data_IF_024457157047
#
_entry.id   IF_024457157047
#
_cell.length_a   1.000
_cell.length_b   1.000
_cell.length_c   1.000
_cell.angle_alpha   90.00
_cell.angle_beta   90.00
_cell.angle_gamma   90.00
#
_symmetry.space_group_name_H-M   'P 1'
#
loop_
_entity.id
_entity.type
_entity.pdbx_description
1 polymer ?
#
# COMPACT_ATOMS: atom_id res chain seq x y z
N UNK A 1 14.15 -18.74 3.53
CA UNK A 1 13.57 -18.15 4.88
C UNK A 1 13.36 -16.82 4.74
N UNK A 2 14.64 -15.78 4.02
CA UNK A 2 14.70 -14.19 4.42
C UNK A 2 13.45 -14.17 3.38
N UNK A 3 13.40 -14.47 1.92
CA UNK A 3 12.78 -13.82 1.36
C UNK A 3 10.64 -13.93 1.28
N UNK A 4 10.80 -14.93 2.34
CA UNK A 4 8.90 -15.08 2.72
C UNK A 4 9.05 -14.02 3.71
N UNK A 5 9.90 -13.35 4.56
CA UNK A 5 10.15 -12.62 5.82
C UNK A 5 10.43 -11.05 5.42
N UNK A 6 10.87 -10.83 3.97
CA UNK A 6 10.81 -9.74 3.33
C UNK A 6 9.37 -9.68 2.81
N UNK A 7 8.85 -10.84 2.03
CA UNK A 7 7.74 -10.50 1.16
C UNK A 7 6.40 -9.86 2.63
N UNK A 8 6.95 -10.86 3.80
CA UNK A 8 5.77 -10.48 4.92
C UNK A 8 5.36 -9.10 5.03
N UNK A 9 6.80 -8.36 5.28
CA UNK A 9 7.31 -7.56 5.73
C UNK A 9 7.07 -6.18 4.58
N UNK A 10 7.01 -6.11 2.86
CA UNK A 10 6.77 -5.43 2.19
C UNK A 10 4.79 -5.48 1.92
N UNK A 11 4.42 -6.13 2.63
CA UNK A 11 3.07 -6.60 2.02
C UNK A 11 2.18 -5.74 3.38
N UNK A 12 2.72 -5.41 4.12
CA UNK A 12 2.41 -4.49 5.70
C UNK A 12 1.63 -3.44 5.62
N UNK A 13 2.22 -2.73 4.42
CA UNK A 13 1.51 -1.49 3.58
C UNK A 13 0.14 -1.73 3.11
N UNK A 14 0.17 -2.74 2.22
CA UNK A 14 -0.97 -2.80 1.44
C UNK A 14 -1.80 -3.57 2.35
N UNK A 15 -1.48 -4.52 3.32
CA UNK A 15 -2.33 -4.96 4.24
C UNK A 15 -3.27 -3.87 5.28
N UNK A 16 -2.48 -3.08 5.77
CA UNK A 16 -2.97 -2.00 6.17
C UNK A 16 -4.22 -1.17 5.82
N UNK A 17 -4.08 -1.08 4.15
CA UNK A 17 -4.87 0.09 3.87
C UNK A 17 -5.99 -0.51 3.25
N UNK A 18 -5.73 -2.09 2.91
CA UNK A 18 -6.89 -2.84 2.82
C UNK A 18 -7.54 -3.02 3.70
N UNK A 19 -7.23 -2.67 5.30
CA UNK A 19 -8.00 -3.22 6.11
C UNK A 19 -8.60 -1.80 6.64
N UNK A 20 -8.08 -0.74 6.73
CA UNK A 20 -8.90 0.61 6.32
C UNK A 20 -9.75 0.55 5.31
N UNK A 21 -9.53 0.03 4.23
CA UNK A 21 -10.76 -0.28 3.01
C UNK A 21 -11.85 -1.38 3.73
N UNK A 22 -11.11 -2.31 4.03
CA UNK A 22 -12.61 -3.37 4.35
C UNK A 22 -13.50 -2.74 5.67
N UNK A 23 -13.04 -2.25 6.75
CA UNK A 23 -13.33 -1.58 7.60
C UNK A 23 -13.93 -0.37 7.00
N UNK A 24 -14.17 0.52 5.97
CA UNK A 24 -14.80 1.67 5.46
C UNK A 24 -16.12 1.35 4.49
N UNK A 25 -15.72 -0.03 3.53
CA UNK A 25 -16.56 -0.38 2.59
C UNK A 25 -17.46 -1.47 2.84
N UNK A 26 -17.85 -1.76 4.30
CA UNK A 26 -18.28 -3.11 4.11
C UNK A 26 -19.29 -3.86 3.52
N UNK A 27 -20.29 -3.37 2.35
CA UNK A 27 -21.02 -3.92 1.70
C UNK A 27 -20.53 -3.98 0.17
N UNK A 28 -18.63 -3.52 0.17
CA UNK A 28 -18.57 -4.33 -1.44
C UNK A 28 -18.71 -5.95 -1.17
N UNK A 29 -19.22 -6.35 -2.78
CA UNK A 29 -19.49 -7.57 -2.82
C UNK A 29 -17.54 -7.98 -3.19
N UNK A 30 -17.92 -9.55 -3.53
CA UNK A 30 -16.85 -10.42 -3.38
C UNK A 30 -16.03 -10.38 -4.33
N UNK A 31 -16.10 -10.29 -5.91
CA UNK A 31 -15.91 -9.56 -7.04
C UNK A 31 -14.51 -8.06 -6.91
N UNK A 32 -15.31 -7.82 -5.94
CA UNK A 32 -14.60 -5.73 -5.92
C UNK A 32 -13.53 -6.34 -5.06
N UNK A 33 -13.76 -6.57 -3.70
CA UNK A 33 -12.34 -7.12 -2.92
C UNK A 33 -11.53 -8.04 -3.49
N UNK A 34 -11.76 -9.01 -4.37
CA UNK A 34 -11.20 -9.59 -4.81
C UNK A 34 -9.68 -8.84 -6.10
N UNK A 35 -10.80 -8.25 -6.99
CA UNK A 35 -10.10 -7.43 -7.54
C UNK A 35 -9.08 -6.23 -6.69
N UNK A 36 -9.34 -5.84 -5.80
CA UNK A 36 -8.83 -4.81 -4.64
C UNK A 36 -7.17 -5.50 -4.04
N UNK A 37 -8.03 -6.69 -3.92
CA UNK A 37 -6.20 -7.35 -3.38
C UNK A 37 -5.53 -7.45 -4.74
N UNK A 38 -5.79 -8.20 -5.72
CA UNK A 38 -5.42 -8.74 -6.83
C UNK A 38 -4.82 -7.38 -7.39
N UNK A 39 -5.17 -6.16 -7.63
CA UNK A 39 -4.65 -4.82 -8.02
C UNK A 39 -3.34 -4.85 -6.71
N UNK A 40 -3.23 -4.62 -5.46
CA UNK A 40 -2.31 -4.83 -4.87
C UNK A 40 -1.29 -5.79 -4.70
N UNK A 41 -1.44 -6.83 -4.69
CA UNK A 41 -0.45 -7.87 -5.20
C UNK A 41 0.13 -7.98 -6.32
N UNK A 42 -0.42 -7.51 -7.71
CA UNK A 42 -0.32 -6.90 -9.00
C UNK A 42 1.02 -6.23 -8.97
N UNK A 43 0.68 -4.86 -8.19
CA UNK A 43 1.93 -3.90 -8.34
C UNK A 43 2.90 -4.13 -7.32
N UNK A 44 2.76 -5.35 -6.74
CA UNK A 44 3.80 -5.99 -5.52
C UNK A 44 4.44 -6.50 -6.22
N UNK A 45 3.53 -7.32 -7.33
CA UNK A 45 4.45 -8.30 -8.28
C UNK A 45 5.56 -7.18 -9.06
N UNK A 46 4.95 -5.93 -9.45
CA UNK A 46 5.43 -5.57 -10.81
C UNK A 46 6.56 -4.33 -10.55
N UNK A 47 6.45 -3.86 -9.44
CA UNK A 47 7.20 -2.81 -8.82
C UNK A 47 8.47 -4.06 -8.31
N UNK A 48 9.30 -4.56 -7.49
CA UNK A 48 10.45 -5.61 -7.95
C UNK A 48 10.36 -5.70 -8.97
N UNK A 49 10.15 -5.76 -10.05
CA UNK A 49 10.39 -6.11 -11.11
C UNK A 49 11.09 -4.80 -12.11
N UNK A 50 10.46 -4.02 -11.82
CA UNK A 50 10.42 -2.34 -12.57
C UNK A 50 12.46 -2.05 -11.96
N UNK A 51 12.06 -2.29 -10.45
CA UNK A 51 13.07 -1.84 -9.26
C UNK A 51 14.48 -2.55 -10.00
N UNK A 52 14.31 -3.58 -10.28
CA UNK A 52 15.46 -5.07 -10.89
C UNK A 52 16.13 -4.21 -11.70
N UNK A 53 15.12 -3.87 -13.35
CA UNK A 53 15.49 -3.27 -14.25
C UNK A 53 16.10 -1.81 -14.13
N UNK A 54 15.53 -1.25 -13.06
CA UNK A 54 15.92 0.24 -13.38
C UNK A 54 17.01 0.03 -12.09
N UNK A 55 17.67 -0.86 -11.42
CA UNK A 55 18.57 -1.04 -10.80
C UNK A 55 19.76 -1.34 -11.82
N UNK A 56 19.35 -2.16 -12.76
CA UNK A 56 20.39 -2.83 -13.72
C UNK A 56 21.14 -1.72 -14.76
N UNK A 57 20.05 -0.66 -15.15
CA UNK A 57 20.01 0.77 -16.58
C UNK A 57 20.55 1.76 -15.24
N UNK A 58 20.51 2.37 -14.26
CA UNK A 58 20.65 3.67 -13.45
C UNK A 58 20.97 3.51 -12.41
N UNK A 59 22.09 2.75 -11.80
CA UNK A 59 23.57 2.44 -10.11
C UNK A 59 23.29 4.05 -10.10
N UNK A 60 22.76 5.48 -10.50
CA UNK A 60 22.94 6.79 -10.23
C UNK A 60 21.89 7.70 -10.39
N UNK A 61 20.17 7.31 -10.66
CA UNK A 61 19.40 8.79 -11.44
C UNK A 61 18.10 8.17 -10.25
N UNK A 62 17.73 6.84 -9.54
CA UNK A 62 16.24 7.05 -9.15
C UNK A 62 15.62 7.45 -7.62
N UNK A 63 16.93 8.31 -7.01
CA UNK A 63 16.46 8.59 -5.73
C UNK A 63 15.35 9.17 -5.27
N UNK A 64 14.96 10.20 -6.31
CA UNK A 64 14.89 11.80 -6.12
C UNK A 64 13.37 12.43 -6.12
N UNK A 65 12.63 11.73 -6.84
CA UNK A 65 11.27 12.17 -7.78
C UNK A 65 10.01 11.03 -6.86
N UNK A 66 10.45 10.29 -6.52
CA UNK A 66 8.71 9.39 -5.74
C UNK A 66 8.22 9.45 -4.54
N UNK A 67 8.90 10.00 -4.16
CA UNK A 67 8.56 9.95 -2.54
C UNK A 67 7.49 11.75 -2.27
N UNK A 68 7.85 12.43 -2.74
CA UNK A 68 7.05 13.77 -2.09
C UNK A 68 5.49 13.67 -3.06
N UNK A 69 5.36 12.89 -4.23
CA UNK A 69 4.15 12.48 -4.56
C UNK A 69 3.47 11.52 -3.55
N UNK A 70 4.07 10.21 -3.35
CA UNK A 70 3.44 9.46 -2.23
C UNK A 70 3.08 10.43 -1.10
N UNK A 71 3.96 10.90 -0.45
CA UNK A 71 3.56 11.80 0.61
C UNK A 71 1.95 12.52 0.50
N UNK A 72 1.95 13.30 -0.31
CA UNK A 72 0.73 14.10 -0.62
C UNK A 72 -0.62 13.28 -1.10
N UNK A 73 -0.59 11.83 -1.85
CA UNK A 73 -1.74 11.20 -2.23
C UNK A 73 -2.04 10.52 -0.73
N UNK A 74 -0.83 10.00 -0.29
CA UNK A 74 -1.61 9.22 1.21
C UNK A 74 -1.95 10.25 2.28
N UNK A 75 -1.23 11.42 2.31
CA UNK A 75 -2.02 12.87 3.17
C UNK A 75 -3.42 13.13 2.56
N UNK A 76 -3.89 13.28 1.60
CA UNK A 76 -5.08 13.70 0.96
C UNK A 76 -6.26 12.68 1.49
N UNK A 77 -5.62 11.36 1.36
CA UNK A 77 -6.66 10.02 1.11
C UNK A 77 -7.20 10.23 2.93
N UNK A 78 -6.11 9.97 3.94
CA UNK A 78 -6.08 10.12 4.97
C UNK A 78 -6.99 11.19 5.53
N UNK A 79 -6.79 12.39 5.45
CA UNK A 79 -7.49 13.49 5.50
C UNK A 79 -8.74 13.71 5.03
N UNK A 80 -8.87 13.15 3.72
CA UNK A 80 -10.57 12.85 3.66
C UNK A 80 -11.03 12.16 4.28
N UNK A 81 -10.53 10.92 4.98
CA UNK A 81 -10.85 9.69 5.82
C UNK A 81 -11.18 10.03 7.42
N UNK A 82 -10.59 11.12 7.21
CA UNK A 82 -10.62 11.91 8.67
C UNK A 82 -11.81 13.10 8.52
N UNK A 83 -11.85 13.87 7.53
CA UNK A 83 -12.80 14.41 7.28
C UNK A 83 -14.10 14.18 7.71
N UNK A 84 -14.40 12.90 6.58
CA UNK A 84 -15.85 12.17 6.80
C UNK A 84 -15.84 11.08 8.31
N UNK A 85 -14.65 10.97 8.81
CA UNK A 85 -15.32 10.42 10.26
C UNK A 85 -15.95 11.25 11.17
N UNK A 86 -15.41 12.84 10.89
CA UNK A 86 -16.30 14.03 11.67
C UNK A 86 -17.70 14.25 10.85
N UNK A 87 -18.04 13.93 10.39
CA UNK A 87 -19.52 14.16 9.33
C UNK A 87 -20.39 12.94 9.26
N UNK A 88 -21.39 12.88 10.35
CA UNK A 88 -22.18 11.97 10.65
C UNK A 88 -23.17 11.98 9.82
N UNK A 89 -22.41 11.80 8.31
CA UNK A 89 -23.39 10.80 7.23
C UNK A 89 -22.17 9.75 7.32
N UNK A 90 -23.00 8.99 7.94
CA UNK A 90 -22.75 7.44 7.75
C UNK A 90 -24.14 6.36 7.64
N UNK A 91 -24.21 6.43 6.27
CA UNK A 91 -24.92 6.21 5.51
C UNK A 91 -25.24 5.97 3.99
N UNK A 92 -24.18 6.78 3.12
CA UNK A 92 -24.37 6.43 1.55
C UNK A 92 -23.47 5.00 1.08
N UNK A 93 -24.58 4.57 0.36
CA UNK A 93 -23.17 3.40 -0.54
C UNK A 93 -22.42 3.72 -0.86
N UNK A 94 -21.20 3.72 -0.47
CA UNK A 94 -19.70 4.38 -0.65
C UNK A 94 -19.04 3.44 -1.40
N UNK A 95 -19.10 4.02 -2.79
CA UNK A 95 -18.37 2.51 -3.93
C UNK A 95 -17.10 3.08 -4.35
N UNK A 96 -16.24 2.45 -3.59
CA UNK A 96 -14.87 2.85 -4.07
C UNK A 96 -14.31 2.69 -5.27
N UNK A 97 -14.14 4.26 -5.84
CA UNK A 97 -14.03 4.43 -7.32
C UNK A 97 -11.82 3.59 -7.81
N UNK A 98 -12.24 3.03 -8.81
CA UNK A 98 -10.99 2.19 -9.57
C UNK A 98 -10.10 3.43 -9.23
N UNK A 99 -9.63 4.66 -9.25
CA UNK A 99 -8.71 5.32 -9.27
C UNK A 99 -8.19 5.54 -7.97
N UNK A 100 -8.87 5.44 -7.10
CA UNK A 100 -8.65 4.97 -5.58
C UNK A 100 -8.02 3.63 -4.90
N UNK A 101 -8.35 2.55 -5.90
CA UNK A 101 -7.64 1.24 -6.10
C UNK A 101 -6.03 1.64 -6.33
N UNK A 102 -6.26 2.26 -7.47
CA UNK A 102 -5.04 2.13 -8.68
C UNK A 102 -4.26 2.83 -7.80
N UNK A 103 -4.55 4.30 -7.47
CA UNK A 103 -3.45 5.22 -6.89
C UNK A 103 -2.76 4.24 -5.27
N UNK A 104 -4.04 3.58 -4.85
CA UNK A 104 -3.23 3.04 -3.07
C UNK A 104 -2.61 2.01 -3.82
N UNK A 105 -2.75 1.21 -4.62
CA UNK A 105 -1.96 0.23 -5.15
C UNK A 105 -0.58 0.66 -5.47
N UNK A 106 -0.63 1.74 -6.30
CA UNK A 106 1.03 2.44 -6.68
C UNK A 106 1.45 3.21 -5.51
N UNK A 107 0.69 3.55 -4.62
CA UNK A 107 1.71 4.63 -3.58
C UNK A 107 2.06 3.51 -2.40
N UNK A 108 1.19 2.28 -2.11
CA UNK A 108 1.74 1.12 -1.53
C UNK A 108 3.27 0.57 -1.79
N UNK A 109 2.97 0.26 -2.95
CA UNK A 109 4.06 -0.47 -3.68
C UNK A 109 5.60 -0.06 -4.20
N UNK A 110 5.61 1.31 -3.41
CA UNK A 110 6.79 1.83 -3.84
C UNK A 110 8.09 1.15 -3.36
N UNK A 111 7.71 0.70 -2.26
CA UNK A 111 8.66 0.23 -1.35
C UNK A 111 9.02 -1.06 -1.94
N UNK A 112 8.29 -1.59 -2.62
CA UNK A 112 8.57 -2.68 -2.89
C UNK A 112 9.45 -2.58 -4.82
N UNK A 113 9.47 -1.21 -5.24
CA UNK A 113 10.44 -0.70 -6.02
C UNK A 113 12.12 -0.76 -5.94
N UNK A 114 11.85 -0.05 -4.59
CA UNK A 114 13.50 0.27 -4.02
C UNK A 114 13.96 -1.20 -3.60
N UNK A 115 13.34 -1.71 -3.13
CA UNK A 115 13.51 -3.86 -2.80
C UNK A 115 14.10 -4.17 -4.26
N UNK A 116 13.42 -3.87 -5.39
CA UNK A 116 13.39 -4.46 -6.80
C UNK A 116 14.83 -3.99 -7.36
N UNK A 117 15.62 -2.51 -6.95
CA UNK A 117 17.02 -2.15 -7.16
C UNK A 117 17.37 -2.99 -5.95
N UNK A 118 16.98 -3.21 -4.78
CA UNK A 118 18.24 -3.96 -3.78
C UNK A 118 18.87 -5.16 -4.21
N UNK A 119 17.19 -6.10 -4.84
CA UNK A 119 17.72 -7.36 -5.14
C UNK A 119 18.74 -7.80 -6.71
N UNK A 120 18.67 -5.95 -7.69
CA UNK A 120 19.63 -6.27 -8.35
C UNK A 120 20.65 -6.37 -8.48
N UNK A 121 21.56 -5.67 -7.01
CA UNK A 121 23.01 -6.58 -6.58
C UNK A 121 23.15 -7.79 -6.25
N UNK A 122 22.30 -8.79 -5.64
CA UNK A 122 22.25 -9.69 -5.22
C UNK A 122 22.39 -10.78 -6.37
N UNK A 123 22.54 -10.51 -7.50
CA UNK A 123 21.90 -11.75 -8.61
C UNK A 123 21.19 -12.81 -8.67
N UNK A 124 19.88 -12.41 -7.57
CA UNK A 124 18.71 -13.17 -7.85
C UNK A 124 17.94 -13.95 -8.79
N UNK A 125 16.79 -14.56 -8.73
CA UNK A 125 16.12 -14.76 -9.79
C UNK A 125 14.99 -13.96 -9.01
N UNK A 126 14.87 -12.64 -9.84
CA UNK A 126 13.79 -11.63 -9.24
C UNK A 126 12.70 -12.54 -10.09
N UNK A 127 12.46 -12.73 -10.91
CA UNK A 127 10.95 -13.20 -11.05
C UNK A 127 10.47 -13.92 -10.47
N UNK A 128 11.09 -15.20 -9.50
CA UNK A 128 10.58 -15.71 -8.71
C UNK A 128 10.27 -15.10 -7.23
N UNK A 129 11.06 -14.20 -6.84
CA UNK A 129 11.20 -13.64 -6.04
C UNK A 129 9.90 -12.36 -5.94
N UNK A 130 9.65 -11.75 -7.04
CA UNK A 130 8.82 -10.68 -7.27
C UNK A 130 7.25 -11.64 -7.21
N UNK A 131 7.08 -12.87 -7.80
CA UNK A 131 6.39 -13.63 -7.68
C UNK A 131 5.56 -13.83 -6.44
N UNK A 132 7.09 -14.72 -5.70
CA UNK A 132 6.33 -14.96 -4.53
C UNK A 132 5.90 -13.49 -3.70
N UNK A 133 6.66 -12.52 -3.51
CA UNK A 133 6.07 -11.25 -3.25
C UNK A 133 4.39 -10.57 -3.39
N UNK A 134 4.15 -11.04 -4.56
CA UNK A 134 2.93 -10.61 -4.99
C UNK A 134 1.52 -11.36 -4.74
N UNK A 135 2.24 -12.94 -4.31
CA UNK A 135 1.17 -13.85 -3.80
C UNK A 135 1.18 -13.91 -2.61
N UNK A 136 2.18 -13.52 -1.60
CA UNK A 136 1.91 -13.46 -0.25
C UNK A 136 1.37 -11.69 -0.14
N UNK A 137 1.49 -11.07 -0.56
CA UNK A 137 0.55 -9.53 -0.77
C UNK A 137 -0.58 -9.61 -0.76
N UNK A 138 -1.25 -10.39 -2.26
CA UNK A 138 -2.44 -10.61 -2.53
C UNK A 138 -3.04 -11.76 -1.04
N UNK A 139 -2.77 -12.38 -0.66
CA UNK A 139 -3.49 -13.30 0.44
C UNK A 139 -3.42 -12.13 1.27
N UNK A 140 -2.59 -11.59 1.83
CA UNK A 140 -2.42 -10.80 3.22
C UNK A 140 -3.28 -9.75 3.11
N UNK A 141 -3.49 -9.28 2.26
CA UNK A 141 -4.38 -7.88 1.69
C UNK A 141 -6.20 -7.96 1.48
N UNK A 142 -6.23 -9.49 1.18
CA UNK A 142 -7.33 -10.29 0.83
C UNK A 142 -7.94 -10.31 2.46
N UNK A 143 -6.77 -11.33 3.38
CA UNK A 143 -7.25 -11.06 4.69
C UNK A 143 -7.16 -10.40 5.50
N UNK A 144 -6.67 -9.49 5.69
CA UNK A 144 -6.54 -8.40 6.35
C UNK A 144 -7.98 -7.21 5.77
N UNK A 145 -8.40 -7.40 4.99
CA UNK A 145 -9.61 -6.96 4.05
C UNK A 145 -11.02 -7.38 4.69
N UNK A 146 -11.11 -8.48 5.07
CA UNK A 146 -12.04 -9.17 5.68
C UNK A 146 -11.57 -9.05 7.17
N UNK A 147 -10.87 -8.94 7.83
CA UNK A 147 -10.38 -8.56 9.40
C UNK A 147 -10.71 -7.25 9.40
N UNK A 148 -10.62 -6.46 8.66
CA UNK A 148 -11.44 -4.75 8.28
C UNK A 148 -12.94 -4.56 8.54
N UNK A 149 -13.57 -5.57 7.52
CA UNK A 149 -15.06 -5.66 7.56
C UNK A 149 -15.57 -5.81 9.01
N UNK A 150 -14.89 -7.22 9.73
CA UNK A 150 -15.33 -7.50 10.72
C UNK A 150 -14.89 -6.20 12.16
N UNK A 151 -13.90 -5.44 11.72
CA UNK A 151 -13.55 -4.45 12.56
C UNK A 151 -14.68 -3.62 12.72
N UNK A 152 -15.06 -3.28 11.71
CA UNK A 152 -15.61 -2.20 11.09
C UNK A 152 -16.81 -2.14 11.85
N UNK A 153 -17.81 -3.03 11.36
CA UNK A 153 -18.49 -3.54 11.64
C UNK A 153 -18.97 -3.11 13.41
N UNK A 154 -18.08 -3.14 13.88
CA UNK A 154 -17.88 -3.23 15.95
C UNK A 154 -17.65 -1.52 16.09
N UNK A 155 -16.89 -1.26 15.23
CA UNK A 155 -16.22 0.40 15.39
C UNK A 155 -16.48 1.29 14.65
N UNK A 156 -17.56 1.31 13.99
CA UNK A 156 -17.51 2.26 12.89
C UNK A 156 -16.88 3.73 12.52
N UNK A 157 -17.10 4.31 13.58
CA UNK A 157 -16.41 5.62 13.51
C UNK A 157 -14.99 5.88 13.97
N UNK A 158 -14.67 5.00 14.93
CA UNK A 158 -13.24 4.69 15.06
C UNK A 158 -12.36 4.34 14.17
N UNK A 159 -13.09 3.37 13.15
CA UNK A 159 -12.31 2.91 11.92
C UNK A 159 -12.00 3.41 10.88
N UNK A 160 -13.01 4.51 10.35
CA UNK A 160 -12.89 5.59 9.54
C UNK A 160 -11.81 6.58 10.31
N UNK A 161 -11.48 6.78 11.63
CA UNK A 161 -10.57 7.44 12.31
C UNK A 161 -9.24 7.07 12.29
N UNK A 162 -8.97 5.76 12.57
CA UNK A 162 -7.91 4.80 12.82
C UNK A 162 -7.60 4.92 11.31
N UNK A 163 -8.23 4.52 9.89
CA UNK A 163 -7.63 4.18 8.79
C UNK A 163 -6.78 5.63 8.26
N UNK A 164 -7.71 6.59 8.74
CA UNK A 164 -7.40 8.06 8.02
C UNK A 164 -6.19 8.26 8.52
N UNK A 165 -5.97 8.21 10.06
CA UNK A 165 -4.84 8.51 10.88
C UNK A 165 -3.30 7.58 10.51
N UNK A 166 -3.79 6.57 10.27
CA UNK A 166 -2.29 5.31 9.96
C UNK A 166 -2.19 5.63 7.90
N UNK A 167 -3.39 6.02 7.15
CA UNK A 167 -2.59 6.48 6.17
C UNK A 167 -1.93 8.04 6.33
N UNK A 168 -2.14 8.86 6.66
CA UNK A 168 -1.36 10.32 7.03
C UNK A 168 -0.04 9.76 7.65
N UNK A 169 -0.05 8.63 8.55
CA UNK A 169 1.50 8.18 9.42
C UNK A 169 2.09 7.76 8.31
N UNK A 170 1.24 6.91 7.48
CA UNK A 170 2.43 6.01 6.28
C UNK A 170 2.79 7.37 5.14
N UNK A 171 2.28 8.32 5.18
CA UNK A 171 2.40 9.38 4.10
C UNK A 171 4.05 10.44 4.66
N UNK A 172 3.72 10.41 6.46
CA UNK A 172 4.71 11.34 7.37
C UNK A 172 6.01 10.89 7.07
N UNK A 173 5.94 8.93 7.24
CA UNK A 173 7.19 8.21 7.14
C UNK A 173 8.27 8.37 5.83
N UNK A 174 7.05 8.49 4.86
CA UNK A 174 7.65 8.45 3.77
C UNK A 174 8.34 9.51 3.29
N UNK A 175 7.83 10.96 3.68
CA UNK A 175 8.11 11.53 3.24
C UNK A 175 9.64 11.61 4.49
N UNK A 176 9.20 11.54 5.68
CA UNK A 176 11.29 11.45 6.58
C UNK A 176 12.07 10.60 6.39
N UNK A 177 11.56 9.54 5.43
CA UNK A 177 12.72 8.79 5.09
C UNK A 177 13.56 9.17 4.09
N UNK A 178 12.70 10.01 2.99
CA UNK A 178 13.05 10.82 1.93
C UNK A 178 14.36 12.19 2.57
N UNK A 179 13.17 12.44 3.61
CA UNK A 179 14.64 13.17 3.96
C UNK A 179 15.81 13.43 4.71
N UNK A 180 16.03 12.02 5.28
CA UNK A 180 16.92 11.37 5.91
C UNK A 180 17.80 10.92 5.04
N UNK A 181 17.67 10.25 3.72
CA UNK A 181 18.29 9.57 2.36
C UNK A 181 18.80 10.44 2.19
N UNK A 182 18.29 11.72 1.80
CA UNK A 182 19.16 13.32 0.82
C UNK A 182 20.31 13.85 1.83
N UNK A 183 19.94 13.84 3.17
CA UNK A 183 20.72 14.47 4.36
C UNK A 183 20.62 15.97 4.32
N UNK A 184 19.27 16.10 4.46
CA UNK A 184 19.00 17.86 4.76
C UNK A 184 19.00 18.12 5.99
N UNK A 185 19.24 16.93 7.21
CA UNK A 185 19.40 16.92 8.00
C UNK A 185 19.88 15.98 9.19
#
# INVERSE_FOLDING_TARGET
MQLLLLSFALSMDSAALNMANGARYKSLGFSKILFIAFMLGFFQFLMPLLGYFLGISFAKFISSIDHFIAFFILCFLGFKMLKEACSSEAGESLSMDIKTIFVGAFATSIDALAIGVTLSFEAVRIFESALIIGLVCFVLSLAAFYIGKFMGEILEKKALFLGGAILIFLGFKILITHLLEEGVL
#
